data_IF_544222748775
#
_entry.id   IF_544222748775
#
_cell.length_a   1.000
_cell.length_b   1.000
_cell.length_c   1.000
_cell.angle_alpha   90.00
_cell.angle_beta   90.00
_cell.angle_gamma   90.00
#
_symmetry.space_group_name_H-M   'P 1'
#
loop_
_entity.id
_entity.type
_entity.pdbx_description
1 polymer ?
#
# COMPACT_ATOMS: atom_id res chain seq x y z
N UNK A 1 -14.87 13.71 3.26
CA UNK A 1 -13.11 14.54 3.51
C UNK A 1 -12.38 13.23 4.59
N UNK A 2 -11.26 13.48 4.78
CA UNK A 2 -10.46 12.29 5.84
C UNK A 2 -11.06 12.91 7.53
N UNK A 3 -10.89 14.20 7.64
CA UNK A 3 -12.23 14.88 8.42
C UNK A 3 -13.32 13.99 9.59
N UNK A 4 -13.69 13.47 8.23
CA UNK A 4 -15.17 12.53 8.67
C UNK A 4 -15.04 11.00 9.33
N UNK A 5 -13.65 10.49 9.19
CA UNK A 5 -13.01 9.11 9.29
C UNK A 5 -12.00 9.08 10.13
N UNK A 6 -11.13 10.23 10.39
CA UNK A 6 -9.92 10.13 11.26
C UNK A 6 -10.31 10.38 12.78
N UNK A 7 -11.49 10.80 13.03
CA UNK A 7 -12.03 10.91 14.79
C UNK A 7 -12.10 9.85 15.15
N UNK A 8 -12.20 8.54 14.28
CA UNK A 8 -13.11 7.19 14.69
C UNK A 8 -11.39 6.46 14.60
N UNK A 9 -11.39 6.39 13.77
CA UNK A 9 -9.71 5.83 13.36
C UNK A 9 -8.74 5.92 14.66
N UNK A 10 -8.65 7.00 15.05
CA UNK A 10 -7.69 7.49 16.53
C UNK A 10 -8.44 7.07 17.58
N UNK A 11 -9.71 7.28 17.99
CA UNK A 11 -10.28 6.80 18.88
C UNK A 11 -10.10 5.36 19.16
N UNK A 12 -10.34 4.50 17.82
CA UNK A 12 -9.68 3.12 17.84
C UNK A 12 -8.53 2.71 17.83
N UNK A 13 -7.63 3.43 17.62
CA UNK A 13 -5.59 3.60 17.71
C UNK A 13 -5.76 3.46 19.97
N UNK A 14 -6.34 4.30 20.15
CA UNK A 14 -6.57 3.88 21.42
C UNK A 14 -7.14 3.11 22.47
N UNK A 15 -7.73 2.19 21.55
CA UNK A 15 -7.89 0.86 22.77
C UNK A 15 -7.07 -0.10 22.12
N UNK A 16 -6.07 -0.17 22.25
CA UNK A 16 -5.15 -1.18 22.20
C UNK A 16 -4.81 -1.56 23.55
N UNK A 17 -4.71 -3.13 23.04
CA UNK A 17 -4.07 -4.14 24.22
C UNK A 17 -2.72 -3.62 24.64
N UNK A 18 -2.39 -2.66 25.19
CA UNK A 18 -1.05 -2.06 24.84
C UNK A 18 -1.05 -0.83 25.92
N UNK A 19 0.49 -1.09 27.08
CA UNK A 19 -0.01 0.08 27.88
C UNK A 19 -0.40 1.39 27.41
N UNK A 20 -0.66 2.30 27.92
CA UNK A 20 -1.72 4.15 27.41
C UNK A 20 -0.02 4.12 27.42
N UNK A 21 0.78 4.60 28.62
CA UNK A 21 1.86 5.35 28.71
C UNK A 21 2.96 4.73 27.95
N UNK A 22 2.98 4.07 27.57
CA UNK A 22 3.89 3.69 26.42
C UNK A 22 4.05 3.90 24.78
N UNK A 23 2.72 4.25 24.53
CA UNK A 23 2.33 4.91 22.98
C UNK A 23 1.74 6.19 22.70
N UNK A 24 2.14 6.94 21.73
CA UNK A 24 1.61 8.40 21.85
C UNK A 24 0.63 7.64 20.07
N UNK A 25 -0.29 8.14 19.94
CA UNK A 25 -0.91 9.20 18.40
C UNK A 25 -0.60 10.05 18.15
N UNK A 26 0.18 10.46 17.11
CA UNK A 26 0.83 11.75 16.31
C UNK A 26 -0.69 11.25 15.13
N UNK A 27 -1.17 12.44 14.93
CA UNK A 27 -1.70 13.29 13.41
C UNK A 27 -1.08 13.71 12.91
N UNK A 28 -0.97 14.16 11.68
CA UNK A 28 -0.16 15.06 10.63
C UNK A 28 -1.12 15.50 10.27
N UNK A 29 -1.69 16.63 10.36
CA UNK A 29 -3.21 17.33 9.99
C UNK A 29 -2.41 18.29 8.68
N UNK A 30 -2.74 17.89 7.53
CA UNK A 30 -2.84 18.52 6.23
C UNK A 30 -3.96 19.26 5.64
N UNK A 31 -4.26 20.33 6.13
CA UNK A 31 -5.24 20.95 5.79
C UNK A 31 -6.74 20.72 6.20
N UNK A 32 -6.60 20.03 7.53
CA UNK A 32 -7.74 19.36 8.42
C UNK A 32 -8.65 20.62 8.72
N UNK A 33 -9.87 20.61 8.92
CA UNK A 33 -10.79 21.67 9.53
C UNK A 33 -10.00 22.05 11.69
N UNK A 34 -10.71 23.44 11.44
CA UNK A 34 -10.11 23.66 13.02
C UNK A 34 -11.12 22.66 13.99
N UNK A 35 -11.96 22.25 13.78
CA UNK A 35 -13.24 21.63 14.57
C UNK A 35 -12.73 20.28 14.73
N UNK A 36 -12.41 19.74 13.49
CA UNK A 36 -11.36 18.51 13.78
C UNK A 36 -10.18 18.10 14.87
N UNK A 37 -9.52 19.50 14.27
CA UNK A 37 -8.27 19.02 15.19
C UNK A 37 -8.67 19.80 16.68
N UNK A 38 -9.36 20.38 16.98
CA UNK A 38 -9.97 20.83 18.08
C UNK A 38 -10.50 19.46 18.78
N UNK A 39 -11.15 18.42 18.20
CA UNK A 39 -11.96 16.90 18.47
C UNK A 39 -10.19 15.90 18.99
N UNK A 40 -9.85 16.10 17.73
CA UNK A 40 -8.27 15.22 18.15
C UNK A 40 -7.56 15.62 19.21
N UNK A 41 -7.60 16.98 19.58
CA UNK A 41 -6.54 17.35 20.89
C UNK A 41 -7.50 17.02 22.07
N UNK A 42 -8.93 16.96 22.29
CA UNK A 42 -9.46 16.68 22.96
C UNK A 42 -9.70 15.34 23.56
N UNK A 43 -9.26 14.65 22.54
CA UNK A 43 -9.05 13.09 22.54
C UNK A 43 -7.62 12.48 22.69
N UNK A 44 -6.69 13.41 23.32
CA UNK A 44 -5.06 13.48 23.96
C UNK A 44 -4.54 12.99 22.39
N UNK A 45 -5.03 12.79 21.57
CA UNK A 45 -4.27 12.87 20.34
C UNK A 45 -2.97 14.04 20.08
N UNK A 46 -1.99 13.49 19.54
CA UNK A 46 -0.70 14.92 19.49
C UNK A 46 -1.33 15.23 17.99
N UNK A 47 -1.23 16.42 17.43
CA UNK A 47 -1.32 16.75 16.48
C UNK A 47 -0.39 17.37 15.84
N UNK A 48 0.33 17.82 14.61
CA UNK A 48 1.05 18.55 13.62
C UNK A 48 0.36 18.85 12.79
N UNK A 49 0.46 20.32 12.15
CA UNK A 49 0.00 20.90 11.09
C UNK A 49 0.18 21.08 10.49
N UNK A 50 0.47 21.08 8.89
CA UNK A 50 1.40 21.28 7.68
C UNK A 50 0.48 22.57 7.02
N UNK A 51 1.36 23.35 6.50
CA UNK A 51 0.84 24.40 5.94
C UNK A 51 1.58 24.87 4.24
N UNK A 52 2.04 23.26 4.18
CA UNK A 52 2.08 23.64 2.79
C UNK A 52 1.24 22.84 1.83
N UNK A 53 0.88 23.65 0.68
CA UNK A 53 -0.36 23.43 -0.29
C UNK A 53 0.53 22.07 -1.37
N UNK A 54 1.44 21.68 -1.45
CA UNK A 54 2.41 19.98 -2.37
C UNK A 54 2.80 19.48 -1.28
N UNK A 55 2.30 19.53 -0.22
CA UNK A 55 2.46 18.27 0.62
C UNK A 55 2.47 16.99 -0.09
N UNK A 56 3.04 16.06 0.28
CA UNK A 56 3.33 14.93 0.05
C UNK A 56 3.21 13.75 1.61
N UNK A 57 3.36 12.50 1.41
CA UNK A 57 3.23 11.61 2.40
C UNK A 57 4.58 11.49 3.15
N UNK A 58 5.43 11.77 2.39
CA UNK A 58 6.99 11.88 3.27
C UNK A 58 7.37 13.20 3.81
N UNK A 59 6.54 14.44 2.96
CA UNK A 59 6.92 15.61 4.12
C UNK A 59 6.24 15.62 5.15
N UNK A 60 4.75 14.76 5.36
CA UNK A 60 4.29 14.52 6.35
C UNK A 60 4.81 13.68 7.33
N UNK A 61 5.61 12.81 7.22
CA UNK A 61 5.86 12.08 8.15
C UNK A 61 7.69 13.01 8.32
N UNK A 62 8.19 13.21 7.67
CA UNK A 62 9.08 14.88 7.99
C UNK A 62 9.11 16.01 9.38
N UNK A 63 7.82 16.01 8.87
CA UNK A 63 7.33 16.84 10.12
C UNK A 63 6.80 16.34 11.55
N UNK A 64 6.29 14.99 10.92
CA UNK A 64 6.33 13.84 12.45
C UNK A 64 7.34 14.30 13.22
N UNK A 65 8.13 13.73 12.12
CA UNK A 65 9.97 13.56 13.35
C UNK A 65 10.17 14.58 13.60
N UNK A 66 10.35 15.89 12.78
CA UNK A 66 10.64 17.73 13.53
C UNK A 66 9.46 17.58 15.00
N UNK A 67 8.72 17.44 14.53
CA UNK A 67 7.41 17.39 15.83
C UNK A 67 7.90 16.76 17.15
N UNK A 68 8.76 15.54 16.82
CA UNK A 68 8.71 14.41 17.75
C UNK A 68 10.23 15.48 18.64
N UNK A 69 11.37 15.28 17.92
CA UNK A 69 12.79 16.06 18.23
C UNK A 69 12.23 17.76 18.76
N UNK A 70 11.69 18.19 18.55
CA UNK A 70 11.33 19.39 18.56
C UNK A 70 11.16 19.16 20.22
N UNK A 71 9.97 18.33 20.49
CA UNK A 71 9.50 18.23 21.79
C UNK A 71 10.19 17.20 22.21
N UNK A 72 11.39 16.59 22.41
CA UNK A 72 12.31 15.72 22.80
C UNK A 72 11.70 14.86 23.36
N UNK A 73 10.62 14.00 22.12
CA UNK A 73 9.91 12.45 22.59
C UNK A 73 11.26 11.44 22.23
N UNK A 74 11.15 10.85 22.67
CA UNK A 74 11.52 9.11 22.65
C UNK A 74 10.79 8.02 22.71
N UNK A 75 10.90 7.47 21.55
CA UNK A 75 10.22 5.77 20.92
C UNK A 75 11.26 5.38 20.09
N UNK A 76 10.92 3.81 21.05
CA UNK A 76 11.92 2.57 20.13
C UNK A 76 10.86 2.38 18.40
N UNK A 77 9.47 2.38 18.49
CA UNK A 77 9.41 2.18 17.09
C UNK A 77 8.18 3.14 16.73
N UNK A 78 8.31 3.51 15.49
CA UNK A 78 7.41 4.29 14.76
C UNK A 78 6.11 3.11 13.87
N UNK A 79 5.12 3.72 14.20
CA UNK A 79 3.73 2.35 13.12
C UNK A 79 3.51 4.16 12.55
N UNK A 80 3.03 3.54 11.08
CA UNK A 80 2.26 4.23 10.12
C UNK A 80 1.34 4.07 9.41
N UNK A 81 0.10 4.61 9.70
CA UNK A 81 -1.45 4.34 9.47
C UNK A 81 -1.82 5.15 8.75
N UNK A 82 -2.86 5.15 7.78
CA UNK A 82 -3.33 6.04 7.14
C UNK A 82 -4.42 6.42 7.57
N UNK A 83 -5.72 7.45 7.59
CA UNK A 83 -6.41 8.52 8.22
C UNK A 83 -7.86 7.28 8.51
N UNK A 84 -7.73 6.44 7.35
CA UNK A 84 -9.12 6.19 7.18
C UNK A 84 -8.86 3.96 7.62
N UNK A 85 -7.37 3.96 8.43
CA UNK A 85 -6.92 2.54 8.78
C UNK A 85 -7.91 1.95 10.11
N UNK A 86 -7.98 0.64 9.79
CA UNK A 86 -8.42 0.44 11.36
C UNK A 86 -8.01 -0.54 12.02
N UNK A 87 -7.38 -1.05 13.32
CA UNK A 87 -6.40 -2.06 13.69
C UNK A 87 -7.29 -3.02 14.80
N UNK A 88 -6.91 -4.23 15.11
CA UNK A 88 -7.35 -4.84 16.09
C UNK A 88 -6.59 -4.34 17.32
N UNK A 89 -7.38 -4.79 18.57
CA UNK A 89 -6.58 -4.36 19.96
C UNK A 89 -5.23 -4.71 20.16
N UNK A 90 -5.14 -5.73 19.79
CA UNK A 90 -3.83 -6.80 20.18
C UNK A 90 -2.66 -6.14 18.68
N UNK A 91 -2.59 -4.60 17.87
CA UNK A 91 -2.19 -4.48 17.21
C UNK A 91 -0.55 -3.99 17.55
N UNK A 92 -1.01 -2.87 18.44
CA UNK A 92 0.38 -3.16 18.96
C UNK A 92 1.44 -3.90 19.65
N UNK A 93 0.85 -4.97 19.98
CA UNK A 93 1.64 -6.11 20.77
C UNK A 93 2.17 -7.27 20.48
N UNK A 94 1.49 -7.60 19.30
CA UNK A 94 1.80 -8.28 17.72
C UNK A 94 3.05 -7.62 17.13
N UNK A 95 3.07 -6.15 17.11
CA UNK A 95 4.34 -5.62 16.18
C UNK A 95 5.35 -5.52 17.43
N UNK A 96 5.37 -5.35 18.57
CA UNK A 96 5.78 -5.14 19.43
C UNK A 96 6.82 -6.42 19.82
N UNK A 97 6.28 -7.87 19.74
CA UNK A 97 6.34 -9.36 19.87
C UNK A 97 7.66 -9.15 18.92
N UNK A 98 7.01 -8.70 16.89
CA UNK A 98 8.09 -8.85 16.42
C UNK A 98 9.60 -7.92 16.73
N UNK A 99 9.02 -6.85 16.68
CA UNK A 99 10.56 -5.62 17.28
C UNK A 99 11.28 -6.17 18.36
N UNK A 100 10.96 -7.10 19.48
CA UNK A 100 11.56 -7.77 20.45
C UNK A 100 12.48 -8.98 19.34
N UNK A 101 11.82 -9.68 18.65
CA UNK A 101 12.11 -10.46 18.01
C UNK A 101 13.91 -10.19 17.15
N UNK A 102 13.84 -9.10 16.70
CA UNK A 102 15.06 -8.28 16.48
C UNK A 102 14.09 -7.70 15.03
N UNK A 103 13.21 -7.79 14.47
CA UNK A 103 12.63 -7.22 13.32
C UNK A 103 12.59 -5.59 13.19
N UNK A 104 13.26 -4.67 12.45
CA UNK A 104 13.66 -3.51 12.17
C UNK A 104 12.36 -2.75 11.06
N UNK A 105 11.94 -3.98 10.74
CA UNK A 105 11.04 -2.91 9.07
C UNK A 105 10.02 -4.14 9.48
N UNK A 106 8.59 -3.88 9.30
CA UNK A 106 7.68 -4.84 9.46
C UNK A 106 6.30 -4.41 8.98
N UNK A 107 6.05 -5.00 8.08
CA UNK A 107 4.73 -4.69 6.88
C UNK A 107 3.74 -5.74 7.59
N UNK A 108 2.41 -5.02 7.88
CA UNK A 108 0.98 -6.07 8.57
C UNK A 108 0.44 -5.82 7.23
N UNK A 109 -0.68 -7.38 7.33
CA UNK A 109 -1.62 -8.04 6.83
C UNK A 109 -2.49 -6.84 6.29
N UNK A 110 -2.47 -6.32 5.30
CA UNK A 110 -3.66 -4.73 4.99
C UNK A 110 -4.57 -5.68 4.39
N UNK A 111 -5.75 -5.25 4.40
CA UNK A 111 -7.43 -5.85 3.88
C UNK A 111 -8.19 -4.91 3.43
N UNK A 112 -9.29 -5.24 2.73
CA UNK A 112 -10.14 -3.99 2.20
C UNK A 112 -11.21 -4.01 3.28
N UNK A 113 -11.71 -3.24 4.11
CA UNK A 113 -12.79 -2.72 5.19
C UNK A 113 -13.92 -3.14 4.54
N UNK A 114 -14.43 -2.52 2.91
CA UNK A 114 -15.39 -2.68 2.48
C UNK A 114 -14.94 -3.53 0.90
N UNK A 115 -16.20 -3.68 0.31
CA UNK A 115 -16.27 -4.19 -0.44
C UNK A 115 -18.03 -4.42 -2.32
N UNK A 116 -18.22 -2.84 -1.00
CA UNK A 116 -19.55 -2.40 -1.36
C UNK A 116 -19.98 -2.38 -2.69
N UNK A 117 -18.61 -2.37 -3.76
CA UNK A 117 -18.86 -1.86 -5.27
C UNK A 117 -17.79 -3.10 -6.31
N UNK A 118 -17.97 -3.75 -7.18
CA UNK A 118 -16.89 -4.35 -8.45
C UNK A 118 -16.15 -4.19 -8.12
N UNK A 119 -15.54 -2.55 -8.13
CA UNK A 119 -14.00 -1.83 -8.23
C UNK A 119 -13.64 -2.42 -6.95
N UNK A 120 -14.18 -2.16 -5.48
CA UNK A 120 -13.89 -2.22 -4.44
C UNK A 120 -13.37 -3.88 -4.59
N UNK A 121 -14.33 -4.45 -4.54
CA UNK A 121 -14.25 -6.08 -4.70
C UNK A 121 -13.29 -6.46 -5.51
N UNK A 122 -12.51 -6.12 -6.59
CA UNK A 122 -11.41 -6.22 -7.18
C UNK A 122 -10.28 -5.43 -6.90
N UNK A 123 -10.37 -4.16 -5.95
CA UNK A 123 -9.49 -4.29 -5.52
C UNK A 123 -8.73 -5.15 -4.29
N UNK A 124 -9.73 -5.49 -3.66
CA UNK A 124 -9.88 -6.62 -2.16
C UNK A 124 -8.89 -7.48 -2.84
N UNK A 125 -9.42 -8.32 -3.54
CA UNK A 125 -8.45 -9.58 -3.96
C UNK A 125 -7.21 -9.30 -5.03
N UNK A 126 -6.93 -8.14 -5.79
CA UNK A 126 -5.74 -7.74 -6.07
C UNK A 126 -4.73 -7.42 -4.68
N UNK A 127 -5.23 -7.12 -3.75
CA UNK A 127 -4.22 -6.63 -2.10
C UNK A 127 -3.82 -8.05 -1.71
N UNK A 128 -4.97 -9.02 -1.87
CA UNK A 128 -4.68 -10.28 -1.06
C UNK A 128 -3.85 -11.40 -2.46
N UNK A 129 -3.60 -10.93 -3.14
CA UNK A 129 -3.01 -11.43 -4.08
C UNK A 129 -1.52 -11.03 -3.88
N UNK A 130 -1.54 -9.48 -3.52
CA UNK A 130 -0.21 -8.66 -3.23
C UNK A 130 0.36 -9.44 -2.06
N UNK A 131 -1.00 -9.90 -1.02
CA UNK A 131 -0.29 -10.02 0.11
C UNK A 131 0.31 -11.70 0.40
N UNK A 132 -0.38 -12.98 -0.59
CA UNK A 132 0.10 -13.99 -1.08
C UNK A 132 1.45 -13.78 -2.19
N UNK A 133 1.40 -13.09 -2.65
CA UNK A 133 2.78 -13.07 -3.80
C UNK A 133 3.86 -12.39 -3.38
N UNK A 134 3.53 -11.18 -2.95
CA UNK A 134 4.78 -10.03 -2.85
C UNK A 134 5.15 -9.99 -1.28
N UNK A 135 4.31 -10.51 -0.30
CA UNK A 135 4.54 -10.55 1.33
C UNK A 135 4.80 -12.16 1.71
N UNK A 136 4.08 -12.62 1.83
CA UNK A 136 3.99 -14.00 2.18
C UNK A 136 5.09 -14.76 1.52
N UNK A 137 4.68 -14.79 0.19
CA UNK A 137 5.27 -15.72 -0.60
C UNK A 137 6.71 -15.42 -0.25
N UNK A 138 7.41 -14.22 -0.83
CA UNK A 138 8.75 -14.05 -0.45
C UNK A 138 9.62 -14.07 0.52
N UNK A 139 8.85 -13.36 1.47
CA UNK A 139 9.04 -13.73 2.96
C UNK A 139 9.90 -15.35 3.02
N UNK A 140 8.83 -16.08 3.21
CA UNK A 140 8.81 -17.67 2.58
C UNK A 140 10.01 -18.15 1.78
N UNK A 141 10.79 -17.27 1.04
CA UNK A 141 11.85 -17.37 0.04
C UNK A 141 12.84 -17.02 0.58
N UNK A 142 13.10 -16.21 1.76
CA UNK A 142 14.09 -15.52 2.19
C UNK A 142 14.19 -13.83 1.71
N UNK A 143 13.41 -13.27 1.04
CA UNK A 143 13.28 -12.20 0.32
C UNK A 143 12.09 -11.28 1.45
N UNK A 144 12.69 -9.94 1.03
CA UNK A 144 11.78 -8.91 1.98
C UNK A 144 10.34 -9.10 1.43
N UNK A 145 9.15 -8.60 2.37
CA UNK A 145 8.35 -8.44 2.11
C UNK A 145 7.63 -6.49 1.80
N UNK A 146 6.90 -6.47 1.04
CA UNK A 146 6.40 -5.52 -0.07
C UNK A 146 6.03 -4.32 1.27
N UNK A 147 6.41 -3.32 0.68
CA UNK A 147 5.79 -2.11 1.61
C UNK A 147 4.25 -2.03 0.87
N UNK A 148 3.51 -1.50 1.49
CA UNK A 148 1.82 -0.93 0.89
C UNK A 148 1.48 0.34 1.54
N UNK A 149 2.36 0.82 1.97
CA UNK A 149 2.30 2.61 2.78
C UNK A 149 1.25 2.07 3.76
N UNK A 150 0.87 1.62 4.28
CA UNK A 150 0.27 1.76 5.60
C UNK A 150 0.26 0.61 6.37
N UNK A 151 0.30 0.24 7.27
CA UNK A 151 0.64 -0.60 8.22
C UNK A 151 1.28 -1.04 8.19
N UNK A 152 2.80 0.08 8.77
CA UNK A 152 4.00 -0.39 8.65
C UNK A 152 4.54 0.10 10.18
N UNK A 153 5.23 -0.59 10.12
CA UNK A 153 6.20 -0.53 11.55
C UNK A 153 7.50 -0.13 11.64
N UNK A 154 8.61 0.02 11.90
CA UNK A 154 9.66 0.69 11.83
C UNK A 154 10.82 0.98 13.36
N UNK A 155 12.07 0.37 13.27
CA UNK A 155 12.72 0.99 14.54
C UNK A 155 12.65 2.52 14.51
N UNK A 156 12.09 3.46 15.42
CA UNK A 156 12.51 4.55 15.37
C UNK A 156 13.42 5.30 14.51
N UNK A 157 14.68 4.99 14.86
CA UNK A 157 16.35 5.47 14.54
C UNK A 157 16.63 5.26 12.94
N UNK A 158 15.86 4.17 12.53
CA UNK A 158 16.34 3.59 10.86
C UNK A 158 15.09 4.30 10.55
N UNK A 159 13.78 4.81 11.11
CA UNK A 159 12.72 5.33 9.99
C UNK A 159 12.78 7.19 9.84
N UNK A 160 13.21 7.35 11.30
CA UNK A 160 14.04 8.81 11.21
C UNK A 160 15.06 8.97 10.19
N UNK A 161 16.28 8.67 10.08
CA UNK A 161 17.17 8.31 8.62
C UNK A 161 16.55 7.85 7.45
N UNK A 162 15.86 7.02 7.45
CA UNK A 162 15.41 6.93 6.03
C UNK A 162 14.43 8.12 5.51
N UNK A 163 13.60 8.23 6.37
CA UNK A 163 12.93 9.81 5.83
C UNK A 163 13.31 10.76 5.54
N UNK A 164 14.60 11.35 6.71
CA UNK A 164 15.35 12.26 6.72
C UNK A 164 15.84 12.39 5.40
N UNK A 165 16.34 11.52 4.57
CA UNK A 165 17.52 11.72 3.15
C UNK A 165 16.36 11.20 2.08
N UNK A 166 15.13 11.48 2.43
CA UNK A 166 14.60 11.14 0.96
C UNK A 166 13.86 12.74 0.57
N UNK A 167 14.86 13.17 -0.69
CA UNK A 167 14.80 14.86 -0.88
C UNK A 167 13.92 14.94 -1.86
N UNK A 168 13.76 13.96 -2.76
CA UNK A 168 12.31 14.05 -3.94
C UNK A 168 11.09 13.62 -3.67
N UNK A 169 10.53 14.32 -4.42
CA UNK A 169 8.75 14.14 -4.31
C UNK A 169 8.40 12.73 -4.52
N UNK A 170 8.36 11.85 -4.12
CA UNK A 170 8.11 10.28 -4.60
C UNK A 170 7.54 9.18 -3.14
N UNK A 171 6.24 8.92 -3.27
CA UNK A 171 5.94 7.91 -2.31
C UNK A 171 6.34 6.66 -1.73
N UNK A 172 5.92 6.30 -1.01
CA UNK A 172 6.47 5.34 0.18
C UNK A 172 7.21 3.75 -0.80
N UNK A 173 7.43 3.81 -2.32
CA UNK A 173 8.47 2.92 -2.53
C UNK A 173 9.94 3.23 -2.47
N UNK A 174 10.36 4.49 -1.89
CA UNK A 174 11.74 5.42 -1.78
C UNK A 174 12.38 5.01 -0.46
N UNK A 175 10.88 4.61 0.85
CA UNK A 175 11.75 3.67 2.03
C UNK A 175 12.01 2.00 1.72
N UNK A 176 10.75 1.60 1.16
CA UNK A 176 10.85 0.20 0.42
C UNK A 176 12.80 0.53 0.35
N UNK A 177 12.96 0.96 -0.95
CA UNK A 177 14.78 1.29 -1.81
C UNK A 177 15.25 1.69 -1.00
N UNK A 178 15.83 2.21 -0.18
CA UNK A 178 16.19 2.42 1.15
C UNK A 178 16.68 1.46 1.49
N UNK A 179 15.71 0.35 2.16
CA UNK A 179 15.88 -0.59 3.28
C UNK A 179 16.15 -1.49 2.51
N UNK A 180 15.94 -1.97 1.20
CA UNK A 180 16.61 -3.12 0.57
C UNK A 180 18.46 -2.49 -0.02
N UNK A 181 18.61 -1.28 -0.26
CA UNK A 181 19.98 -1.10 -0.32
C UNK A 181 20.93 -1.28 0.41
N UNK A 182 20.37 -0.89 2.22
CA UNK A 182 20.79 -0.88 3.02
C UNK A 182 20.73 -2.28 3.46
N UNK A 183 20.18 -3.42 2.81
CA UNK A 183 20.32 -4.85 3.56
C UNK A 183 19.73 -4.90 4.98
N UNK A 184 18.44 -4.31 4.83
CA UNK A 184 17.27 -4.09 5.83
C UNK A 184 16.05 -4.68 5.61
N UNK A 185 16.29 -6.15 5.95
CA UNK A 185 14.93 -7.56 5.80
C UNK A 185 13.64 -6.39 6.39
N UNK A 186 12.58 -6.58 5.51
CA UNK A 186 11.33 -6.58 5.81
C UNK A 186 10.13 -7.51 6.01
N UNK A 187 9.76 -7.64 7.89
CA UNK A 187 9.47 -8.88 7.91
C UNK A 187 7.59 -8.53 7.39
N UNK A 188 7.12 -9.93 7.34
CA UNK A 188 5.30 -9.84 7.18
C UNK A 188 4.80 -10.65 8.55
N UNK A 189 4.13 -9.66 9.24
CA UNK A 189 3.07 -10.20 10.10
C UNK A 189 1.80 -10.63 9.44
N UNK A 190 1.40 -11.74 8.89
CA UNK A 190 0.27 -12.23 7.70
C UNK A 190 -0.89 -12.45 8.90
N UNK A 191 -1.23 -12.72 10.10
CA UNK A 191 -1.87 -12.51 11.25
C UNK A 191 -2.38 -11.05 12.13
N UNK A 192 -1.28 -10.13 11.58
CA UNK A 192 -1.81 -8.77 11.90
C UNK A 192 -2.38 -7.79 10.65
N UNK A 193 -3.52 -7.36 11.37
CA UNK A 193 -4.69 -6.94 10.16
C UNK A 193 -4.17 -5.70 10.21
N UNK A 194 -4.84 -4.91 8.88
CA UNK A 194 -4.78 -3.22 9.01
C UNK A 194 -6.05 -3.08 7.91
N UNK A 195 -7.20 -2.73 8.47
CA UNK A 195 -8.48 -2.46 8.02
C UNK A 195 -8.16 -1.17 6.84
N UNK A 196 -8.18 -1.12 5.63
CA UNK A 196 -8.29 0.02 4.62
C UNK A 196 -9.54 0.37 4.32
N UNK A 197 -9.95 1.26 4.26
CA UNK A 197 -11.58 2.03 3.67
C UNK A 197 -11.53 2.68 1.53
N UNK A 198 -11.44 1.61 1.33
CA UNK A 198 -11.71 1.57 -0.30
C UNK A 198 -12.65 2.36 -1.02
N UNK A 199 -11.85 3.54 -1.87
CA UNK A 199 -13.35 4.24 -2.68
C UNK A 199 -13.67 3.92 -3.28
N UNK A 200 -15.29 4.57 -3.27
CA UNK A 200 -16.52 3.88 -3.72
C UNK A 200 -16.53 4.56 -4.86
N UNK A 201 -16.05 5.90 -5.66
CA UNK A 201 -15.93 6.37 -6.39
C UNK A 201 -14.90 5.99 -7.68
N UNK A 202 -15.83 5.48 -9.09
CA UNK A 202 -15.55 4.56 -10.51
C UNK A 202 -14.24 5.76 -10.58
N UNK A 203 -14.56 6.80 -10.78
CA UNK A 203 -13.68 8.17 -11.32
C UNK A 203 -12.66 8.54 -10.41
N UNK A 204 -12.20 8.50 -8.99
CA UNK A 204 -11.10 8.74 -8.28
C UNK A 204 -10.23 7.45 -8.12
N UNK A 205 -10.90 6.28 -8.25
CA UNK A 205 -10.30 4.76 -8.33
C UNK A 205 -9.33 4.65 -10.04
N UNK A 206 -9.77 5.17 -10.93
CA UNK A 206 -9.19 5.45 -12.32
C UNK A 206 -8.48 6.63 -12.01
N UNK A 207 -8.60 7.59 -11.21
CA UNK A 207 -7.24 8.79 -11.24
C UNK A 207 -6.23 8.05 -10.18
N UNK A 208 -6.60 7.22 -8.89
CA UNK A 208 -5.81 6.64 -8.47
C UNK A 208 -4.72 5.55 -9.42
N UNK A 209 -5.11 4.55 -9.66
CA UNK A 209 -4.55 3.73 -10.50
C UNK A 209 -3.68 4.12 -11.83
N UNK A 210 -3.87 5.77 -12.51
CA UNK A 210 -3.34 6.25 -13.51
C UNK A 210 -2.13 6.96 -12.77
N UNK A 211 -1.97 7.57 -11.16
CA UNK A 211 -1.45 7.69 -10.62
C UNK A 211 -0.39 6.55 -10.18
N UNK A 212 -0.61 5.59 -10.07
CA UNK A 212 0.43 4.66 -9.16
C UNK A 212 0.88 3.97 -10.86
N UNK A 213 0.24 3.87 -12.03
CA UNK A 213 1.45 3.16 -13.03
C UNK A 213 2.15 4.04 -13.29
N UNK A 214 1.94 5.70 -13.42
CA UNK A 214 3.20 6.65 -13.48
C UNK A 214 4.02 6.53 -12.73
N UNK A 215 4.04 6.55 -11.20
CA UNK A 215 5.09 6.21 -10.32
C UNK A 215 5.86 5.10 -10.05
N UNK A 216 4.93 3.80 -11.05
CA UNK A 216 5.48 2.27 -11.13
C UNK A 216 7.03 2.60 -12.10
N UNK A 217 6.58 3.17 -13.44
CA UNK A 217 7.35 3.76 -14.69
C UNK A 217 8.64 4.59 -13.94
N UNK A 218 8.18 5.66 -13.33
CA UNK A 218 9.17 6.32 -12.72
C UNK A 218 10.13 5.61 -11.47
N UNK A 219 10.13 4.60 -10.97
CA UNK A 219 10.86 4.35 -10.08
C UNK A 219 11.64 3.25 -10.40
N UNK A 220 10.85 2.88 -11.60
CA UNK A 220 11.61 1.63 -12.35
C UNK A 220 12.81 1.71 -13.58
N UNK A 221 12.31 3.09 -14.02
CA UNK A 221 13.36 3.82 -14.75
C UNK A 221 14.88 4.45 -14.01
N UNK A 222 14.20 5.08 -12.86
CA UNK A 222 15.25 5.41 -11.47
C UNK A 222 15.82 4.29 -10.69
N UNK A 223 15.53 3.36 -10.72
CA UNK A 223 16.42 1.97 -10.11
C UNK A 223 16.77 1.34 -10.74
N UNK A 224 16.42 0.87 -12.04
CA UNK A 224 17.39 0.13 -13.27
C UNK A 224 18.48 0.32 -12.82
N UNK A 225 19.36 1.90 -13.49
CA UNK A 225 20.48 2.37 -13.32
C UNK A 225 21.60 1.67 -12.76
N UNK A 226 20.86 1.56 -11.07
CA UNK A 226 21.48 0.71 -9.92
C UNK A 226 21.64 -0.99 -9.97
N UNK A 227 20.83 -1.47 -10.85
CA UNK A 227 20.90 -2.97 -10.88
C UNK A 227 22.01 -3.48 -11.47
N UNK A 228 23.37 -2.84 -12.00
CA UNK A 228 24.44 -3.78 -12.10
C UNK A 228 25.44 -3.68 -10.78
N UNK A 229 25.44 -2.81 -10.10
CA UNK A 229 25.96 -2.31 -8.83
C UNK A 229 25.37 -2.99 -7.81
N UNK A 230 24.14 -3.26 -7.42
CA UNK A 230 23.21 -4.21 -6.80
C UNK A 230 23.16 -5.68 -7.04
N UNK A 231 23.74 -6.26 -8.12
CA UNK A 231 23.91 -7.44 -8.36
C UNK A 231 25.43 -8.05 -7.86
N UNK A 232 25.89 -7.34 -8.08
CA UNK A 232 27.63 -7.08 -7.68
C UNK A 232 27.87 -6.91 -6.26
N UNK A 233 27.25 -6.26 -5.59
CA UNK A 233 26.90 -6.19 -3.81
C UNK A 233 26.37 -7.28 -3.43
N UNK A 234 25.21 -8.43 -4.17
CA UNK A 234 24.91 -9.17 -3.73
C UNK A 234 23.18 -8.93 -3.08
N UNK A 235 22.83 -7.69 -3.02
CA UNK A 235 21.85 -6.92 -2.57
C UNK A 235 20.33 -7.57 -3.94
N UNK A 236 20.09 -8.77 -3.70
CA UNK A 236 19.40 -10.06 -4.11
C UNK A 236 17.91 -9.32 -4.37
N UNK A 237 17.13 -8.60 -2.82
CA UNK A 237 16.32 -8.25 -2.60
C UNK A 237 15.84 -6.91 -3.69
N UNK A 238 17.03 -6.42 -3.34
CA UNK A 238 16.76 -4.88 -4.40
C UNK A 238 16.26 -5.13 -5.89
N UNK A 239 17.40 -6.25 -6.23
CA UNK A 239 16.68 -6.73 -7.21
C UNK A 239 15.89 -7.57 -7.92
N UNK A 240 15.10 -8.08 -6.97
CA UNK A 240 13.89 -8.83 -7.22
C UNK A 240 12.70 -7.97 -6.95
N UNK A 241 12.74 -7.12 -6.12
CA UNK A 241 12.08 -5.82 -6.01
C UNK A 241 12.30 -4.65 -7.57
N UNK A 242 12.85 -4.78 -7.98
CA UNK A 242 13.33 -3.88 -9.47
C UNK A 242 12.27 -5.18 -10.45
N UNK A 243 12.86 -6.26 -10.32
CA UNK A 243 11.95 -7.38 -11.13
C UNK A 243 10.40 -6.88 -10.92
N UNK A 244 9.80 -7.19 -9.95
CA UNK A 244 8.79 -6.88 -9.42
C UNK A 244 7.81 -5.60 -10.47
N UNK A 245 9.16 -4.56 -10.51
CA UNK A 245 8.45 -3.63 -10.41
C UNK A 245 7.94 -3.83 -12.24
N UNK A 246 9.05 -4.36 -12.95
CA UNK A 246 8.78 -4.42 -14.33
C UNK A 246 7.37 -5.65 -14.67
N UNK A 247 6.90 -5.77 -13.76
CA UNK A 247 5.37 -5.96 -14.55
C UNK A 247 4.58 -5.22 -14.30
N UNK A 248 3.85 -5.25 -15.47
CA UNK A 248 2.61 -4.70 -16.08
C UNK A 248 1.02 -5.44 -14.84
N UNK A 249 0.63 -3.85 -14.18
CA UNK A 249 -0.70 -4.38 -13.45
C UNK A 249 -0.82 -5.61 -14.39
N UNK A 250 -1.67 -6.45 -13.12
CA UNK A 250 -2.07 -7.88 -13.72
C UNK A 250 -3.50 -8.03 -14.60
N UNK A 251 -4.49 -6.85 -14.60
CA UNK A 251 -5.29 -6.84 -15.75
C UNK A 251 -4.85 -6.26 -16.97
N UNK A 252 -3.90 -5.62 -17.16
CA UNK A 252 -3.33 -5.59 -18.55
C UNK A 252 -2.59 -6.75 -18.67
N UNK A 253 -1.88 -7.34 -17.74
CA UNK A 253 -1.21 -8.46 -18.39
C UNK A 253 -2.17 -9.60 -18.28
N UNK A 254 -3.28 -10.33 -17.49
CA UNK A 254 -4.81 -11.03 -18.69
C UNK A 254 -4.54 -11.21 -19.56
N UNK A 255 -5.33 -9.30 -19.97
CA UNK A 255 -5.52 -8.89 -21.25
C UNK A 255 -4.99 -8.77 -22.74
N UNK A 256 -3.83 -8.76 -22.20
CA UNK A 256 -2.75 -8.65 -23.57
C UNK A 256 -2.36 -9.89 -23.42
N UNK A 257 -1.93 -10.97 -22.55
CA UNK A 257 -2.04 -12.28 -22.53
C UNK A 257 -3.19 -12.87 -23.30
N UNK A 258 -4.28 -12.71 -23.28
CA UNK A 258 -5.80 -13.27 -23.76
C UNK A 258 -5.41 -12.76 -25.50
N UNK A 259 -5.22 -11.74 -25.57
CA UNK A 259 -5.35 -10.78 -26.71
C UNK A 259 -4.05 -11.91 -27.69
N UNK A 260 -2.98 -11.55 -27.15
CA UNK A 260 -1.43 -12.25 -27.69
C UNK A 260 -2.49 -13.87 -28.11
N UNK A 261 -2.48 -14.40 -27.33
CA UNK A 261 -3.19 -16.06 -27.42
C UNK A 261 -4.25 -15.83 -28.75
N UNK A 262 -5.61 -14.83 -28.82
CA UNK A 262 -5.88 -15.86 -29.68
C UNK A 262 -5.87 -14.91 -31.05
N UNK A 263 -5.31 -13.57 -30.89
CA UNK A 263 -4.41 -13.67 -32.45
C UNK A 263 -3.56 -14.40 -32.84
N UNK A 264 -2.62 -15.01 -32.10
CA UNK A 264 -1.53 -15.93 -32.83
C UNK A 264 -2.23 -17.18 -32.83
N UNK A 265 -3.75 -17.31 -32.36
CA UNK A 265 -4.20 -18.99 -32.68
C UNK A 265 -4.60 -19.00 -34.28
N UNK A 266 -5.30 -17.56 -34.78
CA UNK A 266 -5.38 -17.33 -35.95
C UNK A 266 -4.33 -17.05 -36.85
N UNK A 267 -3.05 -16.82 -36.62
CA UNK A 267 -2.11 -16.92 -37.51
C UNK A 267 -1.65 -18.38 -37.51
N UNK A 268 -1.26 -18.63 -36.55
CA UNK A 268 -0.61 -20.14 -36.46
C UNK A 268 -0.56 -20.90 -34.83
N UNK A 269 -1.58 -21.99 -34.65
CA UNK A 269 -1.98 -22.79 -33.51
C UNK A 269 -0.95 -23.00 -32.83
N UNK A 270 0.28 -23.39 -33.52
CA UNK A 270 1.96 -24.20 -32.54
C UNK A 270 1.77 -22.95 -31.50
N UNK A 271 2.37 -21.85 -32.37
CA UNK A 271 2.74 -20.39 -31.70
C UNK A 271 2.12 -19.48 -30.01
N UNK A 272 0.73 -20.36 -30.42
CA UNK A 272 -0.34 -19.99 -29.34
C UNK A 272 -0.55 -20.78 -28.30
N UNK A 273 0.16 -21.75 -28.48
CA UNK A 273 0.12 -22.89 -27.25
C UNK A 273 0.65 -22.57 -26.01
N UNK A 274 1.88 -21.53 -26.42
CA UNK A 274 2.93 -21.38 -24.80
C UNK A 274 2.63 -20.02 -24.39
N UNK A 275 1.22 -19.25 -25.13
CA UNK A 275 0.82 -18.32 -24.68
C UNK A 275 -0.92 -18.79 -24.03
N UNK A 276 -1.50 -19.44 -24.19
CA UNK A 276 -2.35 -20.80 -23.77
C UNK A 276 -1.67 -21.15 -22.18
N UNK A 277 -0.73 -21.71 -22.54
CA UNK A 277 -0.18 -22.53 -21.45
C UNK A 277 0.34 -21.48 -20.35
N UNK A 278 1.03 -20.16 -20.84
CA UNK A 278 0.86 -18.75 -20.12
C UNK A 278 0.13 -18.26 -19.24
N UNK A 279 -1.25 -18.28 -19.82
CA UNK A 279 -2.57 -18.27 -19.20
C UNK A 279 -3.23 -19.39 -18.22
N UNK A 280 -3.03 -20.25 -18.79
CA UNK A 280 -3.24 -21.81 -17.96
C UNK A 280 -2.15 -21.35 -16.47
N UNK A 281 -0.90 -21.02 -16.13
CA UNK A 281 -0.34 -21.07 -15.13
C UNK A 281 -0.59 -19.72 -14.26
N UNK A 282 -1.03 -18.28 -15.13
CA UNK A 282 -1.41 -17.37 -14.31
C UNK A 282 -2.60 -17.78 -13.67
N UNK A 283 -3.54 -18.24 -14.12
CA UNK A 283 -4.90 -18.45 -13.34
C UNK A 283 -4.97 -19.49 -12.43
N UNK A 284 -4.23 -20.05 -12.54
CA UNK A 284 -3.28 -21.23 -11.41
C UNK A 284 -2.87 -20.41 -9.95
N UNK A 285 -2.17 -19.42 -10.36
CA UNK A 285 -1.59 -18.71 -9.78
C UNK A 285 -2.31 -17.84 -9.33
N UNK A 286 -3.19 -16.95 -9.56
CA UNK A 286 -4.25 -16.54 -9.17
C UNK A 286 -5.27 -17.01 -8.17
N UNK A 287 -5.41 -18.44 -8.59
CA UNK A 287 -6.83 -19.08 -7.79
C UNK A 287 -6.13 -19.24 -6.92
N UNK A 288 -4.81 -20.34 -6.49
CA UNK A 288 -3.92 -20.18 -5.28
C UNK A 288 -3.84 -18.85 -4.44
N UNK A 289 -3.46 -18.00 -5.17
CA UNK A 289 -3.55 -16.34 -3.98
C UNK A 289 -5.01 -15.57 -3.09
N UNK A 290 -6.21 -16.15 -4.14
CA UNK A 290 -7.23 -15.34 -3.67
C UNK A 290 -7.46 -16.24 -2.13
N UNK A 291 -7.81 -16.03 -1.56
CA UNK A 291 -8.60 -16.56 -0.11
C UNK A 291 -9.94 -17.26 -0.39
N UNK A 292 -10.08 -17.76 -0.10
CA UNK A 292 -11.31 -18.95 -0.02
C UNK A 292 -12.63 -17.58 0.28
N UNK A 293 -12.32 -16.67 1.45
CA UNK A 293 -13.20 -15.84 1.87
C UNK A 293 -13.79 -14.86 0.67
N UNK A 294 -13.07 -14.41 -0.03
CA UNK A 294 -12.98 -13.78 -1.42
C UNK A 294 -14.13 -14.48 -2.57
N UNK A 295 -14.35 -15.48 -2.63
CA UNK A 295 -14.58 -15.70 -3.52
C UNK A 295 -16.15 -16.43 -3.03
N UNK A 296 -16.72 -15.24 -3.99
CA UNK A 296 -18.29 -15.45 -3.03
C UNK A 296 -18.98 -14.46 -4.63
N UNK A 297 -20.36 -14.67 -4.44
CA UNK A 297 -21.29 -14.12 -5.18
C UNK A 297 -20.73 -12.50 -5.68
N UNK A 298 -20.01 -11.74 -4.91
CA UNK A 298 -19.76 -10.48 -5.63
C UNK A 298 -18.66 -10.28 -6.44
N UNK A 299 -17.58 -11.21 -6.02
CA UNK A 299 -16.64 -11.70 -6.73
C UNK A 299 -16.49 -12.02 -7.96
N UNK A 300 -17.73 -13.13 -8.24
CA UNK A 300 -18.08 -13.47 -9.95
C UNK A 300 -18.97 -12.75 -10.60
N UNK A 301 -19.67 -11.77 -9.70
CA UNK A 301 -20.29 -10.67 -10.46
C UNK A 301 -19.15 -9.69 -10.87
N UNK A 302 -18.04 -9.36 -10.25
CA UNK A 302 -17.01 -8.08 -10.00
C UNK A 302 -16.11 -8.87 -11.38
N UNK A 303 -15.87 -9.87 -11.87
CA UNK A 303 -14.97 -10.60 -13.01
C UNK A 303 -15.63 -10.57 -14.04
N UNK A 304 -17.13 -10.05 -14.30
CA UNK A 304 -17.77 -9.94 -15.29
C UNK A 304 -17.09 -8.23 -15.89
N UNK A 305 -16.48 -7.11 -14.94
CA UNK A 305 -16.60 -6.07 -14.97
C UNK A 305 -14.90 -5.68 -16.04
N UNK A 306 -14.15 -7.15 -15.70
CA UNK A 306 -12.37 -6.74 -16.09
C UNK A 306 -12.43 -6.88 -16.96
N UNK A 307 -13.16 -6.94 -18.53
CA UNK A 307 -12.73 -6.32 -19.77
C UNK A 307 -12.94 -4.75 -19.97
N UNK A 308 -14.16 -4.31 -19.49
CA UNK A 308 -14.20 -2.78 -19.08
C UNK A 308 -12.99 -2.57 -18.26
N UNK A 309 -12.35 -3.03 -17.40
CA UNK A 309 -11.48 -2.66 -16.67
C UNK A 309 -9.94 -2.54 -17.46
N UNK A 310 -9.66 -3.39 -18.39
CA UNK A 310 -8.56 -3.36 -18.86
C UNK A 310 -9.04 -2.64 -20.05
N UNK A 311 -9.90 -2.15 -20.50
CA UNK A 311 -10.23 -0.98 -21.69
C UNK A 311 -9.75 0.35 -21.25
N UNK A 312 -10.30 0.65 -19.79
CA UNK A 312 -9.89 1.92 -19.26
C UNK A 312 -8.40 1.84 -19.26
N UNK A 313 -7.79 0.94 -18.11
CA UNK A 313 -6.51 0.76 -18.06
C UNK A 313 -5.65 1.18 -18.94
N UNK A 314 -5.81 0.45 -20.23
CA UNK A 314 -5.14 0.31 -21.43
C UNK A 314 -5.17 1.80 -22.35
N UNK A 315 -6.66 2.61 -22.01
CA UNK A 315 -6.42 3.92 -22.18
C UNK A 315 -5.64 4.57 -21.42
N UNK A 316 -5.02 4.25 -20.20
CA UNK A 316 -4.78 4.91 -19.70
C UNK A 316 -3.17 5.06 -19.85
N UNK A 317 -2.28 4.05 -20.18
CA UNK A 317 -1.44 4.18 -20.93
C UNK A 317 -0.70 5.24 -21.66
N UNK A 318 -1.65 5.41 -22.32
CA UNK A 318 -1.91 6.60 -23.42
C UNK A 318 -1.75 8.25 -22.59
N UNK A 319 -2.39 8.26 -21.51
CA UNK A 319 -2.77 9.31 -20.88
C UNK A 319 -1.86 9.59 -19.75
N UNK A 320 -0.39 9.02 -19.51
CA UNK A 320 0.71 8.91 -18.55
C UNK A 320 1.08 10.61 -18.14
N UNK A 321 1.24 11.53 -19.10
CA UNK A 321 1.57 12.50 -18.88
C UNK A 321 0.91 13.64 -18.10
N UNK A 322 1.27 13.80 -17.00
CA UNK A 322 0.77 14.66 -16.35
C UNK A 322 0.13 14.25 -14.42
N UNK A 323 0.02 12.83 -14.39
CA UNK A 323 -0.22 12.22 -13.58
C UNK A 323 0.64 12.86 -11.77
N UNK A 324 1.50 12.90 -12.27
CA UNK A 324 2.66 12.58 -11.07
C UNK A 324 2.92 14.19 -10.20
N UNK A 325 1.95 15.13 -10.64
CA UNK A 325 2.38 16.53 -9.95
C UNK A 325 1.11 16.76 -8.75
N UNK A 326 0.29 16.22 -8.17
CA UNK A 326 -1.01 16.83 -7.33
C UNK A 326 -1.30 15.38 -6.43
N UNK A 327 -0.68 15.44 -4.94
CA UNK A 327 -1.54 14.39 -4.12
C UNK A 327 -3.02 14.87 -3.73
N UNK A 328 -3.98 14.48 -3.81
CA UNK A 328 -5.34 14.14 -4.29
C UNK A 328 -5.61 13.92 -3.35
N UNK A 329 -6.58 14.21 -2.64
CA UNK A 329 -7.29 13.52 -1.61
C UNK A 329 -8.50 12.64 -1.74
N UNK A 330 -8.58 11.32 -0.94
CA UNK A 330 -9.78 11.04 -1.33
C UNK A 330 -11.03 11.20 -0.57
N UNK A 331 -12.46 11.28 -1.19
CA UNK A 331 -13.31 11.57 -0.55
C UNK A 331 -14.69 10.24 -0.35
N UNK A 332 -14.23 10.42 0.89
CA UNK A 332 -14.75 9.27 1.77
C UNK A 332 -16.70 9.77 2.14
N UNK A 333 -17.60 8.74 1.98
CA UNK A 333 -19.06 9.20 2.41
C UNK A 333 -18.98 8.14 3.28
N UNK A 334 -19.38 8.97 4.18
CA UNK A 334 -20.51 8.66 5.70
C UNK A 334 -21.81 8.26 5.32
N UNK A 335 -22.34 7.38 5.67
CA UNK A 335 -23.92 6.52 5.94
C UNK A 335 -23.61 6.47 7.29
N UNK A 336 -24.61 7.52 7.60
CA UNK A 336 -25.25 7.41 9.10
C UNK A 336 -26.11 6.73 8.73
N UNK A 337 -26.25 5.45 9.32
CA UNK A 337 -27.05 4.18 9.21
C UNK A 337 -27.64 4.95 10.94
N UNK A 338 -28.90 5.32 11.00
CA UNK A 338 -30.05 5.40 12.30
C UNK A 338 -30.29 3.99 12.24
N UNK A 339 -30.25 3.40 13.32
CA UNK A 339 -31.17 2.05 13.70
C UNK A 339 -32.59 2.96 14.41
N UNK A 340 -33.56 2.06 13.75
CA UNK A 340 -34.74 1.66 13.91
C UNK A 340 -35.09 0.34 14.57
#
# INVERSE_FOLDING_TARGET
MEDDVIIDSVQSFFKQDYPRELYDVIVISDQMREDTIARLKGITAMVTQISDPMSTKIYALQKAIEYIEDKKLSYDMAVVLDADNVVNPHFLEKINDAFYSGCLAIQTHRVAKNRDTNTAVLDAVSEEINNSIFRKGHTRLGFSSGLSGSGMAFEYDLFKKIIQGIDEIGEDKHMERKLLLQNIYIEYLEDVYTYDEKVRGKKEFYNQRRRWLATQFSNLFSGISQLPGAMLSGKWDYCDKLFQWMMPPRVLLLGFVILIACFLTVINIFLSIKWWGLLLFIGITFSLAVPDYLVDRQFKRAIISLPILFFLMFLNLFRLRGGSKKFIHTKHSAKHENSH
#
